data_IF_136227653512
#
_entry.id   IF_136227653512
#
_cell.length_a   1.000
_cell.length_b   1.000
_cell.length_c   1.000
_cell.angle_alpha   90.00
_cell.angle_beta   90.00
_cell.angle_gamma   90.00
#
_symmetry.space_group_name_H-M   'P 1'
#
loop_
_entity.id
_entity.type
_entity.pdbx_description
1 polymer ?
#
# COMPACT_ATOMS: atom_id res chain seq x y z
N UNK A 1 9.89 4.64 -10.07
CA UNK A 1 8.33 5.24 -9.95
C UNK A 1 7.21 4.57 -10.60
N UNK A 2 6.96 4.06 -11.84
CA UNK A 2 5.99 3.38 -11.96
C UNK A 2 5.15 2.04 -11.43
N UNK A 3 6.73 1.33 -11.21
CA UNK A 3 6.19 0.40 -10.01
C UNK A 3 5.99 0.30 -8.70
N UNK A 4 6.31 1.12 -8.26
CA UNK A 4 6.07 1.63 -6.90
C UNK A 4 5.01 2.02 -6.43
N UNK A 5 4.50 3.23 -8.04
CA UNK A 5 2.84 3.50 -7.71
C UNK A 5 1.61 2.31 -8.16
N UNK A 6 2.49 1.21 -8.88
CA UNK A 6 1.47 -0.01 -9.28
C UNK A 6 1.33 -0.46 -7.81
N UNK A 7 2.45 -0.71 -7.27
CA UNK A 7 2.33 -1.79 -5.46
C UNK A 7 1.71 -0.49 -5.09
N UNK A 8 1.32 0.22 -5.03
CA UNK A 8 0.98 1.05 -3.78
C UNK A 8 -0.58 1.14 -3.85
N UNK A 9 -1.03 0.91 -5.41
CA UNK A 9 -2.37 0.52 -5.55
C UNK A 9 -2.85 -0.56 -5.68
N UNK A 10 -2.07 -1.85 -5.51
CA UNK A 10 -2.69 -3.23 -5.39
C UNK A 10 -3.14 -3.29 -4.10
N UNK A 11 -1.93 -2.47 -3.00
CA UNK A 11 -1.96 -2.64 -1.86
C UNK A 11 -3.30 -1.76 -1.12
N UNK A 12 -3.32 -0.28 -1.80
CA UNK A 12 -4.68 0.47 -1.56
C UNK A 12 -6.23 -1.15 -1.90
N UNK A 13 -5.91 -1.08 -3.13
CA UNK A 13 -7.21 -2.64 -3.55
C UNK A 13 -7.51 -3.42 -2.29
N UNK A 14 -6.15 -4.26 -2.12
CA UNK A 14 -6.40 -5.20 -1.22
C UNK A 14 -6.79 -4.84 0.24
N UNK A 15 -6.19 -3.62 0.28
CA UNK A 15 -7.07 -2.86 1.65
C UNK A 15 -8.08 -2.65 2.28
N UNK A 16 -8.87 -2.42 0.69
CA UNK A 16 -10.33 -1.93 0.81
C UNK A 16 -11.33 -3.41 0.73
N UNK A 17 -10.17 -4.70 0.12
CA UNK A 17 -11.30 -5.76 -0.01
C UNK A 17 -10.91 -6.35 1.41
N UNK A 18 -10.42 -6.44 2.45
CA UNK A 18 -9.77 -6.93 3.18
C UNK A 18 -10.70 -6.58 4.45
N UNK A 19 -11.06 -4.97 4.69
CA UNK A 19 -11.90 -4.21 5.14
C UNK A 19 -13.21 -5.08 5.15
N UNK A 20 -13.78 -5.14 3.65
CA UNK A 20 -15.39 -5.34 3.36
C UNK A 20 -15.00 -6.74 4.34
N UNK A 21 -14.14 -7.88 3.80
CA UNK A 21 -14.02 -9.44 4.44
C UNK A 21 -13.85 -9.44 5.79
N UNK A 22 -13.79 -8.47 6.79
CA UNK A 22 -13.38 -8.17 7.69
C UNK A 22 -12.68 -8.87 8.23
N UNK A 23 -11.30 -9.41 7.11
CA UNK A 23 -10.17 -9.61 7.48
C UNK A 23 -8.92 -8.43 8.22
N UNK A 24 -9.14 -7.80 9.68
CA UNK A 24 -8.76 -7.09 9.85
C UNK A 24 -7.15 -7.55 9.64
N UNK A 25 -6.58 -8.29 10.00
CA UNK A 25 -4.78 -8.33 10.31
C UNK A 25 -4.57 -8.28 8.59
N UNK A 26 -5.01 -9.04 7.61
CA UNK A 26 -4.62 -8.19 6.44
C UNK A 26 -4.87 -6.79 5.75
N UNK A 27 -6.00 -6.39 5.97
CA UNK A 27 -6.18 -5.17 6.35
C UNK A 27 -4.88 -4.24 6.84
N UNK A 28 -4.55 -4.37 7.98
CA UNK A 28 -3.63 -3.84 8.41
C UNK A 28 -2.49 -4.16 7.99
N UNK A 29 -1.98 -5.42 7.68
CA UNK A 29 -0.91 -5.78 6.86
C UNK A 29 -0.51 -5.00 5.34
N UNK A 30 -1.88 -4.56 4.57
CA UNK A 30 -1.95 -3.73 3.40
C UNK A 30 -2.05 -2.84 3.64
N UNK A 31 -2.72 -1.72 4.81
CA UNK A 31 -1.98 -0.53 5.30
C UNK A 31 -0.80 -0.44 4.96
N UNK A 32 -0.03 -1.16 6.09
CA UNK A 32 1.66 -1.23 6.52
C UNK A 32 2.25 -0.81 5.01
N UNK A 33 1.74 -1.62 3.91
CA UNK A 33 2.46 -2.07 2.60
C UNK A 33 2.47 -0.48 1.91
N UNK A 34 1.32 0.04 1.59
CA UNK A 34 0.94 0.91 1.19
C UNK A 34 2.01 2.06 1.99
N UNK A 35 1.93 2.13 3.02
CA UNK A 35 3.10 3.04 3.73
C UNK A 35 4.35 2.48 3.42
N UNK A 36 5.28 2.23 3.17
CA UNK A 36 6.25 1.31 2.91
C UNK A 36 6.07 1.94 1.31
N UNK A 37 5.31 1.99 0.53
CA UNK A 37 5.96 2.32 -0.85
C UNK A 37 5.47 3.93 -0.49
N UNK A 38 4.52 4.47 -0.18
CA UNK A 38 4.72 5.79 -0.03
C UNK A 38 6.17 6.43 0.30
N UNK A 39 6.46 5.99 0.98
CA UNK A 39 8.31 6.50 1.90
C UNK A 39 9.05 6.26 0.46
N UNK A 40 8.94 5.07 -0.20
CA UNK A 40 9.77 5.29 -1.06
C UNK A 40 9.89 5.88 -2.03
N UNK A 41 8.85 6.57 -2.61
CA UNK A 41 8.41 6.76 -3.60
C UNK A 41 8.86 8.49 -3.04
N UNK A 42 8.51 9.14 -1.89
CA UNK A 42 8.98 10.03 -1.15
C UNK A 42 10.65 10.48 -1.30
N UNK A 43 11.10 9.40 -1.27
CA UNK A 43 12.90 9.09 -1.29
C UNK A 43 13.26 9.19 -2.38
N UNK A 44 12.82 8.73 -3.21
CA UNK A 44 12.81 9.21 -4.60
C UNK A 44 13.30 10.68 -5.05
N UNK A 45 11.67 11.41 -4.59
CA UNK A 45 11.80 12.38 -5.24
C UNK A 45 12.52 13.67 -4.45
N UNK A 46 12.61 13.11 -3.45
CA UNK A 46 13.46 14.64 -3.07
C UNK A 46 14.98 13.91 -3.16
N UNK A 47 15.62 13.04 -3.99
CA UNK A 47 17.02 12.92 -4.27
C UNK A 47 16.85 12.99 -5.83
#
# INVERSE_FOLDING_TARGET
>A
MKDLTAQYEIAKQNSIEFMKKGQIGAYLNALLEMNKYKRLMVAIVAN
#
